data_IF_220741268813
#
_entry.id   IF_220741268813
#
_cell.length_a   1.000
_cell.length_b   1.000
_cell.length_c   1.000
_cell.angle_alpha   90.00
_cell.angle_beta   90.00
_cell.angle_gamma   90.00
#
_symmetry.space_group_name_H-M   'P 1'
#
loop_
_entity.id
_entity.type
_entity.pdbx_description
1 polymer ?
#
# COMPACT_ATOMS: atom_id res chain seq x y z
N UNK A 1 -3.28 -19.61 -1.82
CA UNK A 1 -2.18 -20.58 -1.61
C UNK A 1 -1.05 -20.44 -2.24
N UNK A 2 0.73 -20.34 -1.47
CA UNK A 2 1.80 -20.38 -1.72
C UNK A 2 2.55 -21.55 -1.79
N UNK A 3 3.95 -21.84 -2.56
CA UNK A 3 4.67 -23.25 -2.56
C UNK A 3 6.02 -22.85 -2.28
N UNK A 4 6.98 -23.43 -1.58
CA UNK A 4 8.31 -23.17 -1.99
C UNK A 4 8.59 -24.06 -2.72
N UNK A 5 9.01 -23.93 -3.82
CA UNK A 5 9.65 -24.74 -4.82
C UNK A 5 11.32 -24.50 -4.96
N UNK A 6 11.79 -25.22 -5.80
CA UNK A 6 13.32 -25.66 -6.12
C UNK A 6 13.27 -25.33 -7.51
N UNK A 7 14.95 -24.91 -7.74
CA UNK A 7 15.47 -24.61 -9.35
C UNK A 7 16.22 -26.10 -9.50
N UNK A 8 15.83 -26.87 -10.64
CA UNK A 8 16.48 -28.38 -10.72
C UNK A 8 17.94 -28.16 -11.16
N UNK A 9 18.08 -26.84 -11.38
CA UNK A 9 19.42 -26.12 -12.26
C UNK A 9 20.28 -25.72 -11.29
N UNK A 10 19.84 -24.81 -10.84
CA UNK A 10 20.87 -23.84 -9.74
C UNK A 10 20.38 -24.07 -7.96
N UNK A 11 19.50 -24.94 -7.75
CA UNK A 11 19.17 -24.91 -6.58
C UNK A 11 18.46 -24.18 -6.02
N UNK A 12 18.32 -23.12 -6.41
CA UNK A 12 17.66 -21.83 -5.71
C UNK A 12 15.94 -22.45 -5.10
N UNK A 13 16.10 -21.73 -4.05
CA UNK A 13 14.69 -22.15 -3.36
C UNK A 13 13.81 -20.75 -3.92
N UNK A 14 12.53 -20.72 -4.12
CA UNK A 14 11.94 -19.38 -4.39
C UNK A 14 10.60 -19.57 -3.50
N UNK A 15 9.41 -18.81 -3.91
CA UNK A 15 7.90 -18.55 -3.08
C UNK A 15 7.36 -18.77 -4.59
N UNK A 16 6.12 -19.09 -4.69
CA UNK A 16 5.21 -19.06 -6.04
C UNK A 16 3.92 -19.14 -5.52
N UNK A 17 3.43 -17.75 -5.79
CA UNK A 17 1.64 -17.94 -5.69
C UNK A 17 0.71 -18.65 -6.39
N UNK A 18 -0.26 -19.15 -6.51
CA UNK A 18 -0.60 -20.07 -7.20
C UNK A 18 -1.33 -19.94 -8.65
N UNK A 19 -1.89 -21.14 -8.86
CA UNK A 19 -2.69 -20.91 -10.18
C UNK A 19 -1.66 -20.30 -11.68
N UNK A 20 -0.73 -20.53 -11.27
CA UNK A 20 0.56 -20.27 -12.73
C UNK A 20 0.83 -21.40 -13.28
N UNK A 21 1.22 -21.62 -14.90
CA UNK A 21 0.99 -22.47 -15.20
C UNK A 21 2.58 -22.99 -15.38
N UNK A 22 3.42 -21.73 -15.56
CA UNK A 22 4.87 -21.57 -15.51
C UNK A 22 6.00 -20.96 -14.05
N UNK A 23 6.87 -21.43 -13.94
CA UNK A 23 7.49 -20.35 -12.55
C UNK A 23 8.96 -19.94 -13.21
N UNK A 24 9.31 -18.86 -13.07
CA UNK A 24 10.85 -18.65 -13.42
C UNK A 24 11.88 -18.28 -12.17
N UNK A 25 12.37 -19.49 -12.00
CA UNK A 25 13.89 -18.91 -11.14
C UNK A 25 14.07 -17.57 -11.04
N UNK A 26 14.03 -17.21 -9.70
CA UNK A 26 14.48 -15.94 -9.24
C UNK A 26 15.95 -15.45 -9.05
N UNK A 27 16.82 -16.71 -9.55
CA UNK A 27 18.35 -16.64 -9.17
C UNK A 27 18.74 -16.48 -10.54
N UNK A 28 18.41 -17.82 -11.76
CA UNK A 28 19.06 -17.72 -12.78
C UNK A 28 17.83 -17.91 -14.00
N UNK A 29 16.76 -17.57 -13.90
CA UNK A 29 15.84 -16.83 -14.80
C UNK A 29 15.78 -17.99 -15.37
N UNK A 30 15.77 -19.29 -15.55
CA UNK A 30 15.11 -20.41 -16.21
C UNK A 30 13.88 -20.68 -15.56
N UNK A 31 12.95 -20.46 -16.84
CA UNK A 31 11.25 -21.32 -16.92
C UNK A 31 11.12 -22.46 -16.74
N UNK A 32 10.26 -22.68 -15.57
CA UNK A 32 9.57 -24.08 -15.34
C UNK A 32 8.35 -24.29 -15.56
N UNK A 33 8.12 -25.63 -15.67
CA UNK A 33 6.47 -26.01 -15.78
C UNK A 33 6.48 -26.19 -14.48
N UNK A 34 5.16 -25.47 -13.87
CA UNK A 34 4.93 -25.34 -11.98
C UNK A 34 4.58 -27.08 -11.40
N UNK A 35 3.62 -27.28 -12.55
CA UNK A 35 3.09 -29.06 -12.20
C UNK A 35 4.57 -29.56 -11.85
N UNK A 36 5.51 -29.33 -12.55
CA UNK A 36 6.82 -30.38 -12.53
C UNK A 36 7.87 -30.19 -11.46
N UNK A 37 7.71 -29.03 -11.00
CA UNK A 37 8.66 -28.39 -9.71
C UNK A 37 8.40 -28.86 -8.84
N UNK A 38 9.49 -29.54 -7.63
CA UNK A 38 9.20 -29.84 -6.50
C UNK A 38 8.66 -28.63 -5.55
N UNK A 39 7.75 -29.18 -4.50
CA UNK A 39 7.40 -28.76 -3.79
C UNK A 39 7.55 -28.72 -2.73
N UNK A 40 8.54 -28.08 -1.76
CA UNK A 40 9.07 -28.53 0.02
C UNK A 40 7.78 -28.06 0.52
N UNK A 41 6.67 -27.26 0.69
CA UNK A 41 5.84 -26.74 1.15
C UNK A 41 5.22 -25.92 0.09
N UNK A 42 3.83 -26.23 1.01
CA UNK A 42 2.43 -25.61 0.68
C UNK A 42 1.37 -25.15 2.02
N UNK A 43 0.87 -23.86 1.58
CA UNK A 43 0.24 -23.23 2.87
C UNK A 43 -0.78 -22.42 2.06
N UNK A 44 -1.96 -21.64 2.64
CA UNK A 44 -2.83 -20.66 2.14
C UNK A 44 -1.66 -19.87 2.23
N UNK A 45 -1.18 -19.27 3.74
CA UNK A 45 -0.65 -18.01 4.23
C UNK A 45 0.79 -17.66 3.41
N UNK A 46 0.75 -16.36 3.07
CA UNK A 46 1.95 -16.30 2.35
C UNK A 46 3.32 -15.77 3.74
N UNK A 47 2.75 -15.70 4.54
CA UNK A 47 4.43 -15.26 5.68
C UNK A 47 4.91 -16.61 6.24
N UNK A 48 3.93 -17.44 6.69
CA UNK A 48 4.00 -18.60 6.70
C UNK A 48 4.88 -19.10 5.38
N UNK A 49 4.75 -19.13 4.55
CA UNK A 49 5.77 -19.16 3.40
C UNK A 49 7.09 -19.06 3.15
N UNK A 50 7.10 -17.47 3.60
CA UNK A 50 8.37 -16.52 3.67
C UNK A 50 9.59 -17.82 4.59
N UNK A 51 8.37 -18.32 5.78
CA UNK A 51 9.39 -18.60 7.25
C UNK A 51 9.87 -19.88 6.67
N UNK A 52 8.71 -20.90 5.94
CA UNK A 52 9.35 -22.22 5.54
C UNK A 52 10.22 -21.82 4.55
N UNK A 53 10.48 -21.28 3.63
CA UNK A 53 11.79 -20.71 2.56
C UNK A 53 12.74 -20.67 3.82
N UNK A 54 12.61 -19.22 4.65
CA UNK A 54 14.48 -19.01 5.31
C UNK A 54 14.33 -20.24 6.19
N UNK A 55 13.57 -20.68 7.15
CA UNK A 55 13.89 -22.16 7.65
C UNK A 55 14.85 -23.37 6.75
N UNK A 56 14.38 -23.93 5.59
CA UNK A 56 15.02 -24.61 4.53
C UNK A 56 16.66 -23.93 4.00
N UNK A 57 16.78 -22.33 4.56
CA UNK A 57 17.78 -22.03 3.62
C UNK A 57 18.58 -22.13 4.54
N UNK A 58 18.78 -21.69 6.16
CA UNK A 58 19.15 -21.94 7.68
C UNK A 58 19.68 -23.26 7.69
N UNK A 59 18.73 -24.10 7.10
CA UNK A 59 19.51 -25.72 7.67
C UNK A 59 20.18 -26.04 6.50
N UNK A 60 20.22 -25.67 5.34
CA UNK A 60 21.07 -25.51 4.39
C UNK A 60 22.76 -24.98 4.42
N UNK A 61 22.83 -23.75 5.08
CA UNK A 61 23.94 -22.83 5.62
C UNK A 61 24.24 -23.36 7.17
N UNK A 62 23.74 -24.57 7.92
CA UNK A 62 24.32 -25.03 9.17
C UNK A 62 24.03 -24.12 10.08
N UNK A 63 23.10 -23.36 9.82
CA UNK A 63 22.21 -22.10 10.95
C UNK A 63 20.77 -22.30 10.94
N UNK A 64 20.48 -23.49 11.50
CA UNK A 64 19.12 -23.98 11.52
C UNK A 64 18.87 -23.25 13.27
N UNK A 65 20.00 -23.48 14.13
CA UNK A 65 19.60 -23.57 15.54
C UNK A 65 19.20 -22.02 15.62
N UNK A 66 20.40 -20.66 14.82
CA UNK A 66 20.31 -19.34 14.87
C UNK A 66 18.92 -18.86 14.34
N UNK A 67 18.17 -19.87 13.33
CA UNK A 67 17.33 -19.45 12.51
C UNK A 67 15.67 -19.67 13.93
N UNK A 68 15.99 -20.79 14.36
CA UNK A 68 15.11 -21.12 15.71
C UNK A 68 14.93 -20.13 16.78
N UNK A 69 16.05 -19.55 17.36
CA UNK A 69 15.67 -18.17 18.08
C UNK A 69 15.12 -17.20 17.74
N UNK A 70 15.04 -17.45 16.44
CA UNK A 70 14.58 -15.98 15.54
C UNK A 70 13.23 -15.76 15.98
N UNK A 71 12.54 -14.86 16.51
CA UNK A 71 10.69 -14.93 16.05
C UNK A 71 9.79 -15.12 15.09
N UNK A 72 9.20 -15.48 15.04
CA UNK A 72 8.08 -15.54 13.98
C UNK A 72 8.02 -14.75 12.46
N UNK A 73 7.82 -14.75 11.88
CA UNK A 73 8.11 -13.74 10.71
C UNK A 73 6.68 -12.48 10.95
N UNK A 74 5.45 -12.99 11.54
CA UNK A 74 4.49 -12.31 11.94
C UNK A 74 4.82 -11.62 13.67
N UNK A 75 5.57 -12.16 14.44
CA UNK A 75 6.24 -11.44 15.30
C UNK A 75 7.18 -10.78 15.23
N UNK A 76 8.22 -10.71 14.29
CA UNK A 76 9.41 -10.11 13.61
C UNK A 76 8.57 -8.44 13.18
N UNK A 77 7.43 -8.51 12.45
CA UNK A 77 6.50 -7.14 11.81
C UNK A 77 6.37 -6.34 12.95
N UNK A 78 5.70 -7.03 14.08
CA UNK A 78 5.35 -6.19 14.92
C UNK A 78 6.40 -5.36 16.37
N UNK A 79 7.80 -5.82 15.99
CA UNK A 79 9.16 -5.89 16.54
C UNK A 79 9.68 -4.88 15.65
N UNK A 80 9.25 -4.30 13.92
CA UNK A 80 9.97 -3.25 13.13
C UNK A 80 9.59 -1.90 13.84
N UNK A 81 8.08 -1.74 14.46
CA UNK A 81 7.34 -0.65 14.65
C UNK A 81 7.94 -0.20 16.17
N UNK A 82 8.43 -0.79 16.49
CA UNK A 82 9.58 -0.53 17.97
C UNK A 82 11.18 -0.60 17.48
N UNK A 83 11.36 -1.11 16.37
CA UNK A 83 13.43 -0.73 16.22
C UNK A 83 13.34 0.45 15.74
N UNK A 84 13.94 1.30 16.51
CA UNK A 84 14.89 2.29 15.88
C UNK A 84 14.57 3.51 16.86
N UNK A 85 14.70 4.71 16.23
CA UNK A 85 14.84 5.73 16.57
C UNK A 85 12.90 6.54 16.39
N UNK A 86 12.26 6.33 17.78
CA UNK A 86 11.02 6.60 17.37
C UNK A 86 10.36 8.27 16.34
N UNK A 87 9.61 8.14 15.96
CA UNK A 87 9.27 9.54 15.38
C UNK A 87 8.97 10.52 16.20
N UNK A 88 9.33 10.57 17.22
CA UNK A 88 9.00 11.52 18.53
C UNK A 88 10.24 12.15 18.76
N UNK A 89 11.33 10.72 19.15
CA UNK A 89 12.75 11.32 19.33
C UNK A 89 14.01 11.93 17.89
N UNK A 90 13.01 11.12 16.88
CA UNK A 90 13.87 12.16 15.42
C UNK A 90 13.23 13.79 15.39
N UNK A 91 11.62 13.82 15.64
CA UNK A 91 11.06 15.19 15.47
C UNK A 91 12.06 16.08 16.50
N UNK A 92 11.99 15.34 17.91
CA UNK A 92 12.78 16.10 19.04
C UNK A 92 14.13 16.56 18.93
N UNK A 93 14.87 15.61 18.43
CA UNK A 93 16.22 15.77 17.67
C UNK A 93 16.40 16.53 16.45
N UNK A 94 15.74 16.37 15.56
CA UNK A 94 15.14 17.75 14.60
C UNK A 94 15.23 18.77 15.13
N UNK A 95 14.88 18.91 16.55
CA UNK A 95 14.61 21.05 16.94
C UNK A 95 12.84 20.94 17.37
N UNK A 96 12.72 19.72 16.03
CA UNK A 96 10.43 19.97 16.49
C UNK A 96 10.03 19.40 17.65
N UNK A 97 8.97 20.14 17.80
CA UNK A 97 8.06 19.90 19.05
C UNK A 97 7.07 19.17 18.16
N UNK A 98 7.59 17.19 18.79
CA UNK A 98 7.03 16.06 18.77
C UNK A 98 5.06 16.21 18.85
N UNK A 99 4.88 16.96 20.21
CA UNK A 99 3.64 17.17 21.13
C UNK A 99 2.62 18.36 20.15
N UNK A 100 3.46 19.41 19.70
CA UNK A 100 2.76 20.35 18.94
C UNK A 100 1.97 19.46 17.55
N UNK A 101 2.84 18.74 16.83
CA UNK A 101 3.02 17.37 15.84
C UNK A 101 1.71 16.49 15.98
N UNK A 102 2.26 15.92 16.85
CA UNK A 102 0.77 14.91 16.84
C UNK A 102 -0.61 15.08 17.32
N UNK A 103 -0.66 16.43 17.95
CA UNK A 103 -1.99 17.37 18.18
C UNK A 103 -2.45 17.84 16.97
N UNK A 104 -1.78 18.71 15.77
CA UNK A 104 -1.91 18.51 14.93
C UNK A 104 -2.61 17.38 13.57
N UNK A 105 -1.70 16.27 13.91
CA UNK A 105 -1.99 15.08 13.06
C UNK A 105 -3.79 14.62 13.62
N UNK A 106 -3.55 14.83 15.25
CA UNK A 106 -4.66 14.50 15.70
C UNK A 106 -6.19 14.96 15.46
N UNK A 107 -6.28 16.41 15.54
CA UNK A 107 -6.79 17.81 14.80
C UNK A 107 -7.82 17.14 13.50
N UNK A 108 -6.87 16.46 12.45
CA UNK A 108 -7.21 15.93 10.98
C UNK A 108 -8.15 14.93 11.00
N UNK A 109 -7.84 13.83 12.10
CA UNK A 109 -8.16 12.82 12.22
C UNK A 109 -9.89 12.58 12.99
N UNK A 110 -9.85 13.45 13.94
CA UNK A 110 -11.37 13.34 14.53
C UNK A 110 -12.18 14.52 13.85
N UNK A 111 -11.65 14.95 12.62
CA UNK A 111 -12.47 15.96 12.25
C UNK A 111 -12.96 14.78 10.33
N UNK A 112 -12.15 13.24 10.49
CA UNK A 112 -13.03 12.61 9.14
C UNK A 112 -13.88 11.67 9.68
N UNK A 113 -14.37 12.42 10.80
CA UNK A 113 -15.81 11.32 10.65
C UNK A 113 -17.32 12.24 10.86
N UNK A 114 -16.80 13.44 10.39
CA UNK A 114 -18.29 14.39 10.29
C UNK A 114 -18.13 15.57 9.48
N UNK A 115 -17.22 15.98 8.55
CA UNK A 115 -17.28 16.86 7.93
C UNK A 115 -16.82 16.09 6.34
N UNK A 116 -17.43 15.82 5.36
CA UNK A 116 -17.02 15.89 3.91
C UNK A 116 -15.91 17.20 3.45
N UNK A 117 -14.33 16.52 3.47
CA UNK A 117 -13.45 17.33 3.16
C UNK A 117 -13.90 18.26 1.84
N UNK A 118 -13.51 19.93 1.94
CA UNK A 118 -13.44 20.05 0.73
C UNK A 118 -13.46 19.92 -0.64
N UNK A 119 -12.19 18.99 -0.55
CA UNK A 119 -12.42 18.21 -1.93
C UNK A 119 -12.92 17.20 -2.08
N UNK A 120 -13.48 16.30 -0.88
CA UNK A 120 -14.42 15.64 -0.93
C UNK A 120 -15.82 15.80 -1.77
N UNK A 121 -16.29 16.95 -1.27
CA UNK A 121 -17.52 18.23 -1.80
C UNK A 121 -17.64 17.93 -3.47
N UNK A 122 -15.97 18.51 -4.12
CA UNK A 122 -16.09 19.20 -4.93
C UNK A 122 -16.05 17.46 -5.87
N UNK A 123 -15.34 16.61 -5.48
CA UNK A 123 -15.49 15.35 -6.36
C UNK A 123 -16.86 14.51 -6.22
N UNK A 124 -17.53 14.89 -5.21
CA UNK A 124 -19.15 14.22 -4.78
C UNK A 124 -20.15 15.31 -5.69
N UNK A 125 -19.96 16.35 -5.87
CA UNK A 125 -20.56 17.34 -6.86
C UNK A 125 -20.19 16.99 -8.40
N UNK A 126 -18.91 16.00 -9.22
CA UNK A 126 -18.86 15.43 -10.22
C UNK A 126 -19.40 14.14 -10.16
N UNK A 127 -19.54 13.38 -9.38
CA UNK A 127 -20.54 12.17 -8.59
C UNK A 127 -21.92 12.66 -9.29
N UNK A 128 -22.48 13.77 -8.62
CA UNK A 128 -23.62 13.30 -8.54
C UNK A 128 -24.51 13.86 -9.88
N UNK A 129 -23.79 15.14 -10.14
CA UNK A 129 -24.25 16.02 -10.89
C UNK A 129 -24.78 15.50 -12.37
N UNK A 130 -25.32 15.37 -13.07
CA UNK A 130 -26.16 14.82 -14.41
C UNK A 130 -25.17 15.85 -15.68
N UNK A 131 -24.75 17.14 -15.07
CA UNK A 131 -24.04 17.67 -16.34
C UNK A 131 -22.85 18.40 -15.13
N UNK A 132 -22.00 18.44 -14.65
CA UNK A 132 -20.93 18.47 -13.79
C UNK A 132 -20.05 19.67 -14.58
N UNK A 133 -20.59 21.44 -14.86
CA UNK A 133 -20.31 22.33 -15.11
C UNK A 133 -19.34 22.69 -14.48
N UNK A 134 -18.04 23.52 -14.72
CA UNK A 134 -17.69 24.42 -13.75
C UNK A 134 -18.73 25.12 -12.81
N UNK A 135 -19.86 26.11 -12.95
CA UNK A 135 -20.03 26.81 -12.28
C UNK A 135 -21.45 25.75 -11.60
N UNK A 136 -22.40 24.58 -12.72
CA UNK A 136 -22.77 23.52 -11.20
C UNK A 136 -21.90 23.22 -10.34
N UNK A 137 -20.74 22.63 -10.37
CA UNK A 137 -20.07 22.20 -9.06
C UNK A 137 -19.47 23.28 -7.99
N UNK A 138 -19.36 24.88 -8.71
CA UNK A 138 -19.54 25.75 -7.59
C UNK A 138 -20.69 26.14 -7.16
N UNK A 139 -21.90 25.84 -7.65
CA UNK A 139 -23.41 26.06 -7.29
C UNK A 139 -23.40 24.99 -5.63
N UNK A 140 -23.32 23.62 -6.50
CA UNK A 140 -23.64 22.41 -5.40
C UNK A 140 -22.62 22.39 -4.17
N UNK A 141 -21.21 22.89 -3.99
CA UNK A 141 -19.73 23.30 -3.40
C UNK A 141 -20.45 24.40 -2.33
N UNK A 142 -20.86 25.30 -3.01
CA UNK A 142 -21.22 26.59 -2.16
C UNK A 142 -22.29 26.30 -1.47
N UNK A 143 -23.41 25.00 -1.76
CA UNK A 143 -24.32 25.16 -0.53
C UNK A 143 -23.97 24.30 0.38
N UNK A 144 -22.68 23.79 0.04
CA UNK A 144 -21.96 22.89 0.90
C UNK A 144 -20.82 23.82 1.96
N UNK A 145 -20.86 24.68 2.03
CA UNK A 145 -20.21 25.87 2.40
C UNK A 145 -18.50 26.22 1.90
N UNK A 146 -18.37 25.58 0.77
CA UNK A 146 -17.07 25.48 -0.07
C UNK A 146 -17.34 26.78 -0.65
N UNK A 147 -16.02 27.77 -1.01
CA UNK A 147 -15.66 28.77 -1.67
C UNK A 147 -15.46 28.58 -2.95
N UNK A 148 -16.36 29.22 -3.92
CA UNK A 148 -16.07 28.88 -5.31
C UNK A 148 -14.63 29.09 -5.83
N UNK A 149 -13.90 30.23 -5.46
CA UNK A 149 -12.22 30.20 -5.53
C UNK A 149 -11.29 28.88 -5.37
N UNK A 150 -12.08 28.40 -4.36
CA UNK A 150 -11.25 26.78 -3.97
C UNK A 150 -11.80 25.96 -4.83
N UNK A 151 -12.80 25.82 -5.28
CA UNK A 151 -13.81 24.71 -6.38
C UNK A 151 -13.01 25.25 -7.48
N UNK A 152 -12.79 26.44 -8.05
CA UNK A 152 -12.00 26.93 -9.62
C UNK A 152 -10.96 25.74 -8.85
N UNK A 153 -9.76 26.30 -8.50
CA UNK A 153 -8.57 25.86 -8.06
C UNK A 153 -8.71 24.33 -7.83
N UNK A 154 -9.25 24.08 -7.72
CA UNK A 154 -9.26 22.62 -7.00
C UNK A 154 -9.78 21.42 -8.42
N UNK A 155 -10.88 22.21 -8.99
CA UNK A 155 -10.38 21.35 -10.40
C UNK A 155 -9.54 21.54 -11.39
N UNK A 156 -9.05 23.17 -11.28
CA UNK A 156 -7.44 22.92 -12.02
C UNK A 156 -6.51 21.98 -11.86
N UNK A 157 -6.29 21.93 -10.41
CA UNK A 157 -5.33 20.74 -9.75
C UNK A 157 -5.92 19.17 -9.78
N UNK A 158 -7.01 19.01 -9.94
CA UNK A 158 -7.46 18.08 -10.37
C UNK A 158 -7.04 17.59 -11.92
N UNK A 159 -7.46 18.31 -12.67
CA UNK A 159 -7.29 18.26 -14.21
C UNK A 159 -5.72 18.27 -14.43
N UNK A 160 -4.93 19.11 -14.05
CA UNK A 160 -3.36 18.90 -13.91
C UNK A 160 -3.03 17.34 -13.84
N UNK A 161 -3.33 16.59 -12.67
CA UNK A 161 -3.26 15.63 -12.31
C UNK A 161 -3.37 14.47 -13.27
N UNK A 162 -4.78 14.69 -13.92
CA UNK A 162 -5.10 13.40 -14.30
C UNK A 162 -6.30 12.68 -13.53
N UNK A 163 -6.44 13.51 -12.26
CA UNK A 163 -7.39 12.80 -11.69
C UNK A 163 -9.09 12.87 -12.24
N UNK A 164 -9.39 13.75 -12.85
CA UNK A 164 -10.47 15.05 -13.61
C UNK A 164 -10.38 14.90 -15.54
N UNK A 165 -11.22 14.78 -15.88
CA UNK A 165 -10.89 15.35 -17.32
C UNK A 165 -12.52 16.21 -17.89
N UNK A 166 -11.79 17.67 -18.16
CA UNK A 166 -12.70 18.53 -18.66
C UNK A 166 -12.65 18.57 -19.90
N UNK A 167 -14.33 17.97 -20.63
CA UNK A 167 -14.51 18.46 -21.89
C UNK A 167 -15.30 19.46 -22.22
N UNK A 168 -16.09 19.95 -23.39
CA UNK A 168 -17.29 20.67 -23.49
C UNK A 168 -18.54 20.17 -22.84
N UNK A 169 -19.00 19.37 -22.66
CA UNK A 169 -20.20 19.15 -21.36
C UNK A 169 -19.87 18.98 -20.27
N UNK A 170 -18.54 19.25 -19.54
CA UNK A 170 -18.14 19.01 -18.09
C UNK A 170 -16.87 18.73 -17.70
N UNK A 171 -16.85 17.95 -16.26
CA UNK A 171 -15.76 17.50 -15.42
C UNK A 171 -16.43 15.98 -15.26
N UNK A 172 -15.31 15.29 -15.71
CA UNK A 172 -15.56 14.21 -15.28
C UNK A 172 -14.46 13.14 -14.71
N UNK A 173 -14.53 12.05 -13.54
CA UNK A 173 -13.50 11.71 -13.39
C UNK A 173 -13.08 10.38 -14.14
N UNK A 174 -11.61 10.67 -14.13
CA UNK A 174 -11.03 9.45 -14.84
C UNK A 174 -10.61 8.09 -14.12
#
# INVERSE_FOLDING_TARGET
>A
MYAVVGCNACSNLWLVEGRQQTAQCSRCGKTHQFDRLKKFAETDDEDHARELRASMLANRSDHGDAFAAVDSFSELENEIDDAGVSDREYLEGSGLDADEIADAGASTSEQAGSSRTRKETVLDAIRTLDEPTESAVIDYATEHDVPAEYVTRCLDKLAQRGEVSRSRDGYRLL
#
